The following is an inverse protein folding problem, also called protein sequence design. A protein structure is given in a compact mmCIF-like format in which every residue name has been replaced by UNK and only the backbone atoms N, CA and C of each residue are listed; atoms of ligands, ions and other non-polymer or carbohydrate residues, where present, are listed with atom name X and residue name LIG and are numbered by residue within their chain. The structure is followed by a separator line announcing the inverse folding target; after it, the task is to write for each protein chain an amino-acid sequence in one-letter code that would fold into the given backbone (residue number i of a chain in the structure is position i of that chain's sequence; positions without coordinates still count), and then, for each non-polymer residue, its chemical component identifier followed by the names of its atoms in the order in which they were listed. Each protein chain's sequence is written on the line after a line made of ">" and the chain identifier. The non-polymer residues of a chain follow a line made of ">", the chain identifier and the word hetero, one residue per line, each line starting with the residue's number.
data_IF_696146489105
#
_entry.id   IF_696146489105
#
_cell.length_a   1.000
_cell.length_b   1.000
_cell.length_c   1.000
_cell.angle_alpha   90.00
_cell.angle_beta   90.00
_cell.angle_gamma   90.00
#
_symmetry.space_group_name_H-M   'P 1'
#
loop_
_entity.id
_entity.type
_entity.pdbx_description
1 polymer ?
#
# COMPACT_ATOMS: atom_id res chain seq x y z
N UNK A 1 26.06 -8.62 -83.80
CA UNK A 1 25.71 -7.98 -83.15
C UNK A 1 25.05 -8.21 -81.94
N UNK A 2 25.66 -9.29 -80.74
CA UNK A 2 25.75 -8.58 -79.29
C UNK A 2 24.33 -8.65 -78.76
N UNK A 3 24.06 -9.56 -77.59
CA UNK A 3 23.04 -9.40 -76.56
C UNK A 3 22.99 -8.49 -75.73
N UNK A 4 21.98 -8.09 -75.45
CA UNK A 4 22.13 -7.04 -73.91
C UNK A 4 21.60 -7.56 -72.55
N UNK A 5 22.29 -7.78 -72.05
CA UNK A 5 22.72 -8.21 -70.19
C UNK A 5 21.57 -7.05 -69.76
N UNK A 6 20.50 -7.99 -68.92
CA UNK A 6 20.23 -7.22 -68.12
C UNK A 6 20.36 -7.69 -66.51
N UNK A 7 20.68 -6.82 -65.84
CA UNK A 7 21.41 -7.32 -64.45
C UNK A 7 20.39 -7.52 -63.38
N UNK A 8 20.59 -8.92 -62.70
CA UNK A 8 20.23 -9.24 -61.74
C UNK A 8 20.06 -8.38 -60.42
N UNK A 9 19.02 -7.95 -60.26
CA UNK A 9 18.94 -7.61 -58.60
C UNK A 9 19.62 -8.44 -57.55
N UNK A 10 20.48 -8.19 -57.08
CA UNK A 10 20.49 -9.08 -55.30
C UNK A 10 20.26 -8.36 -54.26
N UNK A 11 19.30 -8.84 -53.88
CA UNK A 11 18.93 -8.60 -52.01
C UNK A 11 20.09 -9.01 -52.02
N UNK A 12 20.81 -7.59 -50.99
CA UNK A 12 21.72 -7.95 -49.70
C UNK A 12 20.96 -8.38 -48.49
N UNK A 13 20.91 -9.60 -48.13
CA UNK A 13 20.01 -9.46 -46.73
C UNK A 13 20.86 -9.30 -45.64
N UNK A 14 21.24 -8.40 -44.94
CA UNK A 14 22.39 -7.96 -44.11
C UNK A 14 22.01 -8.69 -42.84
N UNK A 15 22.80 -9.78 -42.88
CA UNK A 15 22.58 -11.41 -41.63
C UNK A 15 23.30 -10.19 -40.57
N UNK A 16 22.54 -10.36 -39.63
CA UNK A 16 23.00 -9.76 -38.13
C UNK A 16 23.85 -11.24 -37.76
N UNK A 17 24.92 -10.18 -37.16
CA UNK A 17 25.68 -11.36 -36.73
C UNK A 17 25.06 -11.98 -35.36
N UNK A 18 25.58 -13.47 -34.64
CA UNK A 18 25.06 -13.49 -33.41
C UNK A 18 25.16 -12.72 -32.34
N UNK A 19 26.10 -12.33 -32.41
CA UNK A 19 27.04 -10.96 -31.22
C UNK A 19 25.76 -10.56 -30.96
N UNK A 20 25.67 -9.34 -32.34
CA UNK A 20 24.65 -8.13 -32.13
C UNK A 20 22.81 -8.92 -32.10
N UNK A 21 22.84 -10.00 -32.55
CA UNK A 21 21.37 -10.72 -31.96
C UNK A 21 21.52 -10.30 -30.51
N UNK A 22 22.35 -11.14 -29.84
CA UNK A 22 22.39 -11.63 -28.88
C UNK A 22 22.06 -9.66 -28.01
N UNK A 23 23.06 -9.03 -28.05
CA UNK A 23 22.83 -7.54 -27.83
C UNK A 23 21.60 -6.94 -27.86
N UNK A 24 20.64 -7.27 -28.83
CA UNK A 24 19.75 -7.01 -29.52
C UNK A 24 18.48 -7.33 -28.15
N UNK A 25 18.35 -8.77 -28.04
CA UNK A 25 17.91 -9.43 -27.18
C UNK A 25 18.06 -8.85 -25.73
N UNK A 26 19.25 -8.93 -25.41
CA UNK A 26 19.31 -8.15 -23.79
C UNK A 26 18.95 -6.75 -23.91
N UNK A 27 19.20 -5.56 -25.01
CA UNK A 27 19.01 -4.92 -24.84
C UNK A 27 16.81 -4.49 -24.92
N UNK A 28 16.46 -5.44 -25.33
CA UNK A 28 14.96 -5.37 -25.43
C UNK A 28 14.68 -5.81 -24.14
N UNK A 29 15.11 -7.41 -23.41
CA UNK A 29 14.87 -7.94 -22.46
C UNK A 29 15.13 -6.53 -21.32
N UNK A 30 15.95 -5.96 -21.21
CA UNK A 30 16.30 -4.71 -20.42
C UNK A 30 14.99 -3.77 -20.85
N UNK A 31 14.89 -3.46 -21.86
CA UNK A 31 13.36 -2.78 -22.00
C UNK A 31 12.08 -3.02 -21.58
N UNK A 32 12.48 -3.97 -21.45
CA UNK A 32 10.98 -4.58 -21.20
C UNK A 32 10.90 -5.12 -19.43
N UNK A 33 11.99 -5.37 -19.22
CA UNK A 33 11.84 -5.52 -17.50
C UNK A 33 11.80 -3.58 -17.03
N UNK A 34 12.53 -2.87 -18.01
CA UNK A 34 12.17 -1.60 -17.47
C UNK A 34 10.85 -0.55 -17.40
N UNK A 35 9.95 -1.31 -18.29
CA UNK A 35 8.59 -1.01 -19.20
C UNK A 35 7.82 -1.44 -17.69
N UNK A 36 7.73 -3.12 -17.91
CA UNK A 36 7.43 -3.23 -16.40
C UNK A 36 7.76 -2.74 -14.96
N UNK A 37 9.02 -1.91 -14.80
CA UNK A 37 9.24 -0.88 -13.74
C UNK A 37 8.37 0.18 -13.78
N UNK A 38 8.12 0.71 -15.28
CA UNK A 38 7.31 1.73 -15.37
C UNK A 38 6.43 1.71 -15.53
N UNK A 39 5.57 0.31 -15.26
CA UNK A 39 3.78 0.37 -14.51
C UNK A 39 4.10 1.57 -13.20
N UNK A 40 3.48 2.47 -13.57
CA UNK A 40 3.18 3.68 -12.51
C UNK A 40 3.30 3.07 -10.77
N UNK A 41 4.11 3.03 -10.64
CA UNK A 41 4.02 2.59 -8.98
C UNK A 41 3.15 3.73 -8.13
N UNK A 42 1.60 2.93 -8.10
CA UNK A 42 0.69 4.05 -7.41
C UNK A 42 0.81 3.79 -5.76
N UNK A 43 1.91 3.12 -5.34
CA UNK A 43 1.86 2.75 -3.94
C UNK A 43 2.58 4.14 -3.00
N UNK A 44 2.17 4.43 -2.05
CA UNK A 44 2.83 5.45 -1.38
C UNK A 44 2.57 4.95 0.49
N UNK A 45 3.58 5.55 1.43
CA UNK A 45 3.90 5.43 2.12
C UNK A 45 3.82 6.56 3.47
N UNK A 46 3.34 6.59 4.25
CA UNK A 46 3.26 7.63 5.35
C UNK A 46 3.67 6.90 6.61
N UNK A 47 4.55 7.52 7.39
CA UNK A 47 4.55 7.14 8.93
C UNK A 47 6.39 6.82 8.95
N UNK A 48 6.99 6.54 9.96
CA UNK A 48 6.24 6.01 10.92
C UNK A 48 5.79 7.15 12.15
N UNK A 49 4.72 7.52 12.48
CA UNK A 49 4.25 8.42 13.46
C UNK A 49 3.97 7.78 14.71
N UNK A 50 4.85 8.19 15.51
CA UNK A 50 5.46 7.54 17.19
C UNK A 50 6.26 7.55 17.66
N UNK A 51 6.72 6.82 18.42
CA UNK A 51 7.86 6.60 19.03
C UNK A 51 8.52 5.32 18.76
N UNK A 52 10.15 4.89 18.98
CA UNK A 52 10.65 3.79 18.69
C UNK A 52 11.04 2.71 19.24
N UNK A 53 9.90 2.35 20.12
CA UNK A 53 9.64 1.18 21.31
C UNK A 53 8.89 0.64 20.89
N UNK A 54 8.78 -1.16 21.40
CA UNK A 54 7.60 -2.20 20.54
C UNK A 54 8.67 -3.01 19.68
N UNK A 55 8.04 -3.87 19.26
CA UNK A 55 8.49 -4.74 18.13
C UNK A 55 7.21 -4.47 16.74
N UNK A 56 7.92 -4.32 15.63
CA UNK A 56 7.22 -4.21 14.22
C UNK A 56 6.57 -4.89 14.00
N UNK A 57 5.28 -4.67 13.22
CA UNK A 57 4.29 -5.29 12.57
C UNK A 57 4.00 -4.73 11.66
N UNK A 58 3.29 -5.87 10.48
CA UNK A 58 3.01 -5.19 8.80
C UNK A 58 1.74 -5.93 8.66
N UNK A 59 0.86 -5.10 8.24
CA UNK A 59 -0.33 -6.32 7.18
C UNK A 59 -0.19 -5.96 6.17
N UNK A 60 0.99 -6.30 5.50
CA UNK A 60 1.18 -6.06 3.85
C UNK A 60 0.85 -7.51 3.36
N UNK A 61 0.79 -8.68 4.16
CA UNK A 61 0.37 -10.06 3.34
C UNK A 61 -1.15 -10.01 3.77
N UNK A 62 -2.33 -9.55 4.76
CA UNK A 62 -3.66 -9.27 4.61
C UNK A 62 -4.03 -8.33 3.62
N UNK A 63 -3.92 -7.34 2.77
CA UNK A 63 -4.31 -6.76 1.73
C UNK A 63 -4.91 -8.22 0.22
N UNK A 64 -4.16 -9.15 0.55
CA UNK A 64 -4.47 -10.10 -0.27
C UNK A 64 -5.99 -11.09 0.11
N UNK A 65 -6.31 -10.51 1.19
CA UNK A 65 -7.58 -10.78 1.67
C UNK A 65 -9.03 -9.64 1.49
N UNK A 66 -8.96 -8.79 0.75
CA UNK A 66 -9.49 -7.72 0.09
C UNK A 66 -9.34 -6.37 0.89
N UNK A 67 -10.23 -5.62 0.76
CA UNK A 67 -9.90 -4.04 1.18
C UNK A 67 -10.71 -4.41 2.79
N UNK A 68 -9.95 -3.00 3.34
CA UNK A 68 -10.60 -2.52 4.49
C UNK A 68 -12.04 -2.63 4.89
N UNK A 69 -12.43 -3.42 5.53
CA UNK A 69 -13.90 -3.63 5.53
C UNK A 69 -14.39 -3.22 7.10
N UNK A 70 -13.36 -3.24 8.08
CA UNK A 70 -13.66 -3.15 9.50
C UNK A 70 -12.40 -2.66 10.33
N UNK A 71 -12.44 -1.87 11.44
CA UNK A 71 -11.34 -1.01 12.09
C UNK A 71 -11.30 -1.74 13.68
N UNK A 72 -10.89 -2.30 14.57
CA UNK A 72 -10.92 -2.51 15.84
C UNK A 72 -9.82 -1.66 16.22
N UNK A 73 -9.86 -0.96 17.94
CA UNK A 73 -8.91 -0.07 18.42
C UNK A 73 -9.91 0.01 19.56
N UNK A 74 -8.93 -0.75 20.19
CA UNK A 74 -8.63 -0.39 21.68
C UNK A 74 -7.87 0.56 22.30
N UNK A 75 -8.56 1.39 23.32
CA UNK A 75 -8.09 2.70 23.54
C UNK A 75 -8.44 2.45 25.32
N UNK A 76 -7.57 3.06 26.15
CA UNK A 76 -7.66 3.76 27.28
C UNK A 76 -8.04 5.19 27.70
N UNK A 77 -7.65 5.66 29.04
CA UNK A 77 -7.47 6.78 29.57
C UNK A 77 -6.97 7.50 28.73
N UNK A 78 -5.55 6.96 27.67
CA UNK A 78 -4.59 7.99 27.58
C UNK A 78 -3.98 7.93 25.96
N UNK A 79 -4.21 6.39 25.79
CA UNK A 79 -3.50 6.12 24.61
C UNK A 79 -4.68 5.18 23.87
N UNK A 80 -3.54 4.43 22.28
CA UNK A 80 -4.23 3.61 21.49
C UNK A 80 -3.33 2.32 22.21
N UNK A 81 -4.08 1.74 22.30
CA UNK A 81 -3.63 0.12 23.60
C UNK A 81 -3.88 -0.81 22.30
N UNK A 82 -4.37 -1.17 21.66
CA UNK A 82 -4.03 -2.31 20.26
C UNK A 82 -5.00 -1.93 18.99
N UNK A 83 -4.71 -2.79 18.22
CA UNK A 83 -5.18 -2.23 16.69
C UNK A 83 -5.55 -3.47 15.98
N UNK A 84 -6.50 -3.99 15.55
CA UNK A 84 -6.85 -5.08 14.32
C UNK A 84 -7.78 -4.09 13.50
N UNK A 85 -7.24 -5.00 12.02
CA UNK A 85 -8.13 -4.67 11.24
C UNK A 85 -8.84 -6.00 10.20
N UNK A 86 -10.00 -5.49 9.79
CA UNK A 86 -10.69 -6.82 8.78
C UNK A 86 -9.93 -6.47 6.97
N UNK A 87 -9.77 -7.25 6.61
CA UNK A 87 -9.79 -7.03 5.08
C UNK A 87 -10.22 -8.35 4.69
N UNK A 88 -11.28 -7.77 3.37
CA UNK A 88 -12.27 -8.32 3.02
C UNK A 88 -13.70 -8.97 4.17
N UNK A 89 -13.03 -10.45 4.32
CA UNK A 89 -14.49 -10.90 5.39
C UNK A 89 -12.63 -11.33 6.93
N UNK A 90 -12.05 -11.02 6.40
CA UNK A 90 -10.86 -11.83 7.65
C UNK A 90 -10.10 -10.65 8.42
N UNK A 91 -10.02 -10.95 10.00
CA UNK A 91 -9.24 -9.98 10.85
C UNK A 91 -8.02 -10.27 10.69
N UNK A 92 -7.03 -9.44 10.80
CA UNK A 92 -5.39 -9.59 11.10
C UNK A 92 -5.81 -9.96 12.52
N UNK A 93 -4.08 -10.41 12.67
CA UNK A 93 -3.72 -10.92 13.61
C UNK A 93 -3.88 -9.39 14.98
N UNK A 94 -4.60 -9.73 15.95
CA UNK A 94 -4.16 -8.51 17.04
C UNK A 94 -3.18 -8.17 17.18
N UNK A 95 -2.84 -6.50 17.35
CA UNK A 95 -1.14 -6.19 18.27
C UNK A 95 -1.74 -5.27 18.97
N UNK A 96 -0.93 -5.08 20.02
CA UNK A 96 -0.90 -4.11 21.00
C UNK A 96 -1.52 -5.01 22.60
N UNK A 97 -1.44 -4.06 23.67
CA UNK A 97 -1.85 -4.53 24.58
C UNK A 97 -3.13 -4.70 25.08
N UNK A 98 -4.20 -5.11 26.19
CA UNK A 98 -5.59 -5.68 26.21
C UNK A 98 -5.81 -4.98 27.49
N UNK A 99 -5.25 -3.88 28.03
CA UNK A 99 -5.72 -2.94 29.10
C UNK A 99 -6.28 -1.49 28.66
N UNK A 100 -7.70 -1.75 27.97
CA UNK A 100 -8.46 -0.47 27.65
C UNK A 100 -10.03 -1.68 27.06
N UNK A 101 -11.14 -0.23 26.52
CA UNK A 101 -12.21 -0.83 25.81
C UNK A 101 -11.68 -0.93 24.65
N UNK A 102 -12.28 -1.94 24.16
CA UNK A 102 -12.39 -2.39 22.40
C UNK A 102 -13.43 -1.34 21.72
N UNK A 103 -13.07 -0.26 20.66
CA UNK A 103 -14.19 0.12 19.82
C UNK A 103 -13.86 -0.21 18.53
N UNK A 104 -15.10 -0.57 17.75
CA UNK A 104 -15.45 -1.49 16.74
C UNK A 104 -15.84 -0.62 15.86
N UNK A 105 -15.89 -0.55 14.50
CA UNK A 105 -16.40 0.09 13.56
C UNK A 105 -16.24 -0.70 11.88
N UNK A 106 -17.26 -0.84 11.18
CA UNK A 106 -17.61 -1.62 9.91
C UNK A 106 -17.56 -0.02 9.24
N UNK A 107 -16.85 -0.52 7.97
CA UNK A 107 -17.01 0.51 6.85
C UNK A 107 -18.66 -0.06 6.05
N UNK A 108 -18.88 0.83 5.36
CA UNK A 108 -20.10 0.69 4.24
C UNK A 108 -19.73 0.02 3.07
N UNK A 109 -20.07 -1.08 2.21
CA UNK A 109 -19.81 -1.78 1.31
C UNK A 109 -19.29 -0.68 0.24
N UNK A 110 -18.19 -0.67 -0.61
CA UNK A 110 -17.42 -0.05 -1.50
C UNK A 110 -16.52 1.15 -0.59
N UNK A 111 -17.14 1.78 0.51
CA UNK A 111 -16.38 2.51 1.29
C UNK A 111 -14.80 2.47 1.69
N UNK A 112 -13.78 3.53 1.13
CA UNK A 112 -12.68 3.25 1.80
C UNK A 112 -11.98 4.65 2.46
N UNK A 113 -10.85 4.40 3.15
CA UNK A 113 -10.34 5.07 3.95
C UNK A 113 -9.40 6.03 3.16
N UNK A 114 -9.29 7.25 2.83
CA UNK A 114 -8.28 8.32 2.08
C UNK A 114 -7.70 9.23 2.52
N UNK A 115 -7.59 9.33 3.98
CA UNK A 115 -7.09 10.36 4.68
C UNK A 115 -7.08 9.34 6.31
N UNK A 116 -6.06 9.69 7.14
CA UNK A 116 -5.96 9.33 8.11
C UNK A 116 -4.89 10.67 9.27
N UNK A 117 -5.81 11.31 10.24
CA UNK A 117 -4.73 11.91 11.33
C UNK A 117 -4.92 11.63 11.92
N UNK A 118 -4.31 12.16 13.40
CA UNK A 118 -4.00 11.22 14.55
C UNK A 118 -3.02 12.56 15.58
N UNK A 119 -2.67 11.89 16.32
CA UNK A 119 -2.09 12.37 17.27
C UNK A 119 -0.94 11.62 18.52
N UNK A 120 0.08 11.64 18.78
CA UNK A 120 1.12 10.68 19.55
C UNK A 120 2.25 11.61 20.42
N UNK A 121 2.32 10.84 20.78
CA UNK A 121 3.84 11.39 21.87
C UNK A 121 4.87 10.29 21.92
N UNK A 122 5.20 9.27 22.15
CA UNK A 122 5.98 8.12 22.90
C UNK A 122 5.05 7.06 22.71
N UNK A 123 3.65 7.09 22.19
CA UNK A 123 3.38 6.05 21.72
C UNK A 123 1.68 7.02 21.22
N UNK A 124 1.24 5.78 20.51
CA UNK A 124 -0.15 6.31 19.54
C UNK A 124 -1.34 6.81 20.70
N UNK A 125 -1.93 7.96 20.38
CA UNK A 125 -3.36 8.70 21.36
C UNK A 125 -4.50 8.97 20.63
N UNK A 126 -4.48 9.45 19.30
CA UNK A 126 -5.25 9.56 18.68
C UNK A 126 -5.27 8.96 17.29
N UNK A 127 -6.57 8.55 16.59
CA UNK A 127 -6.67 7.89 15.09
C UNK A 127 -8.19 8.74 14.87
N UNK A 128 -8.02 9.42 13.57
CA UNK A 128 -9.40 9.55 13.17
C UNK A 128 -9.35 9.19 11.02
N UNK A 129 -9.87 7.98 10.88
CA UNK A 129 -9.79 8.04 9.61
C UNK A 129 -11.20 8.53 8.79
N UNK A 130 -10.55 9.15 7.65
CA UNK A 130 -11.80 9.63 6.78
C UNK A 130 -11.96 8.97 5.65
N UNK A 131 -12.94 8.69 5.62
CA UNK A 131 -13.72 7.48 4.28
C UNK A 131 -13.75 8.88 3.11
N UNK A 132 -13.70 8.17 1.50
CA UNK A 132 -14.83 8.66 0.73
C UNK A 132 -15.96 9.08 0.68
N UNK A 133 -16.87 8.26 1.81
CA UNK A 133 -18.39 7.99 1.80
C UNK A 133 -18.21 9.80 2.64
N UNK A 134 -17.46 10.42 3.17
CA UNK A 134 -17.51 11.24 4.06
C UNK A 134 -17.95 10.96 5.18
N UNK A 135 -17.16 10.48 6.00
CA UNK A 135 -17.47 9.80 7.58
C UNK A 135 -15.94 10.06 8.10
N UNK A 136 -16.03 10.05 9.17
CA UNK A 136 -14.96 10.48 9.84
C UNK A 136 -15.40 9.38 11.22
N UNK A 137 -14.10 8.67 12.00
CA UNK A 137 -14.27 7.75 12.31
C UNK A 137 -12.66 7.77 13.43
N UNK A 138 -13.60 8.63 14.78
CA UNK A 138 -12.61 8.74 15.52
C UNK A 138 -12.14 7.64 16.80
N UNK A 139 -10.98 7.30 16.87
CA UNK A 139 -10.60 7.02 18.59
C UNK A 139 -9.36 7.49 19.11
N UNK A 140 -9.66 7.20 20.29
CA UNK A 140 -8.42 7.72 21.09
C UNK A 140 -8.78 9.45 21.99
N UNK A 141 -7.87 9.86 22.25
CA UNK A 141 -7.37 11.35 23.16
C UNK A 141 -6.89 12.27 21.99
N UNK A 142 -7.41 13.52 22.28
CA UNK A 142 -6.87 14.41 21.26
C UNK A 142 -5.66 15.36 22.24
N UNK A 143 -4.53 14.45 22.16
CA UNK A 143 -3.83 15.24 22.95
C UNK A 143 -1.86 14.81 22.47
N UNK A 144 -1.60 15.65 22.27
CA UNK A 144 -0.23 15.00 21.52
C UNK A 144 0.13 16.28 20.20
N UNK A 145 1.33 15.51 19.52
CA UNK A 145 2.01 15.94 18.10
C UNK A 145 0.52 15.30 17.23
N UNK A 146 0.51 16.44 16.40
CA UNK A 146 -0.39 15.80 15.02
C UNK A 146 0.38 15.16 14.30
N UNK A 147 -0.61 14.57 13.42
CA UNK A 147 -0.07 14.11 12.01
C UNK A 147 -1.21 14.14 11.02
N UNK A 148 -1.00 14.67 9.70
CA UNK A 148 -2.18 14.53 8.47
C UNK A 148 -1.37 13.64 7.69
N UNK A 149 -2.04 12.47 6.99
CA UNK A 149 -1.77 11.08 5.91
C UNK A 149 -2.84 11.40 4.99
N UNK A 150 -1.74 11.70 4.07
CA UNK A 150 -2.78 11.38 2.51
C UNK A 150 -2.04 10.74 1.51
N UNK A 151 -2.88 9.77 0.60
CA UNK A 151 -2.17 9.20 -0.48
C UNK A 151 -1.16 10.18 -1.45
N UNK A 152 -0.20 9.90 -1.71
CA UNK A 152 0.66 10.65 -2.80
C UNK A 152 0.59 10.37 -3.98
N UNK A 153 -0.15 9.74 -4.75
CA UNK A 153 -0.82 9.17 -5.83
C UNK A 153 -2.52 9.29 -5.92
N UNK A 154 -3.00 9.67 -7.43
CA UNK A 154 -4.19 9.93 -7.69
C UNK A 154 -5.11 8.75 -7.40
N UNK A 155 -6.43 8.50 -6.92
CA UNK A 155 -6.86 7.50 -6.87
C UNK A 155 -6.29 6.31 -5.95
N UNK A 156 -5.68 6.55 -5.18
CA UNK A 156 -5.54 5.73 -3.93
C UNK A 156 -5.92 5.71 -2.63
N UNK A 157 -6.12 4.42 -1.76
CA UNK A 157 -6.84 4.72 -0.82
C UNK A 157 -6.16 3.58 0.23
N UNK A 158 -6.67 3.69 1.58
CA UNK A 158 -5.48 2.64 2.41
C UNK A 158 -5.49 1.51 2.46
N UNK A 159 -4.55 0.66 2.22
CA UNK A 159 -4.87 -0.58 1.77
C UNK A 159 -4.13 -1.39 2.95
N UNK A 160 -3.23 -1.01 3.56
CA UNK A 160 -2.65 -1.86 4.84
C UNK A 160 -1.92 -0.94 5.56
N UNK A 161 -1.92 -1.20 7.22
CA UNK A 161 -1.44 -0.67 8.13
C UNK A 161 -0.02 -1.55 8.59
N UNK A 162 1.31 -0.37 9.13
CA UNK A 162 1.90 -1.24 9.83
C UNK A 162 2.44 -0.53 10.85
N UNK A 163 3.79 -0.61 11.55
CA UNK A 163 3.66 -0.35 12.78
C UNK A 163 4.87 -0.97 13.74
N UNK A 164 4.70 -0.36 15.27
CA UNK A 164 5.27 -0.82 15.95
C UNK A 164 4.37 -0.95 17.24
N UNK A 165 4.45 -2.05 18.55
CA UNK A 165 3.54 -2.37 19.29
C UNK A 165 3.98 -3.45 20.24
N UNK A 166 3.66 -2.96 22.02
CA UNK A 166 3.48 -3.86 22.78
C UNK A 166 2.75 -3.81 23.46
N UNK A 167 2.68 -3.07 25.29
CA UNK A 167 1.59 -3.18 25.72
C UNK A 167 1.19 -1.64 25.31
N UNK A 168 1.28 -1.09 24.39
CA UNK A 168 0.34 -0.07 23.67
C UNK A 168 0.85 0.10 22.02
N UNK A 169 0.28 1.09 21.17
CA UNK A 169 0.96 1.22 20.15
C UNK A 169 1.58 1.62 20.37
N UNK A 170 3.43 1.65 19.99
CA UNK A 170 4.39 2.69 19.67
C UNK A 170 4.09 3.68 18.45
N UNK A 171 4.22 3.12 17.42
CA UNK A 171 3.63 3.54 16.10
C UNK A 171 2.99 3.24 14.85
N UNK A 172 2.49 3.89 14.00
CA UNK A 172 1.72 3.67 13.32
C UNK A 172 2.34 4.44 11.50
N UNK A 173 2.57 3.31 10.82
CA UNK A 173 2.69 3.38 8.97
C UNK A 173 1.44 3.49 8.30
N UNK A 174 0.93 4.25 7.41
CA UNK A 174 -0.03 4.01 6.28
C UNK A 174 0.53 3.29 5.07
N UNK A 175 -0.09 2.68 4.59
CA UNK A 175 0.01 2.09 3.46
C UNK A 175 -0.83 2.02 2.33
N UNK A 176 -0.71 2.94 1.36
CA UNK A 176 -1.70 3.61 -0.13
C UNK A 176 -1.29 2.64 -1.86
N UNK A 177 -2.26 2.24 -1.88
CA UNK A 177 -2.42 1.73 -3.52
C UNK A 177 -3.89 2.41 -3.59
N UNK A 178 -4.09 1.27 -5.43
CA UNK A 178 -4.56 1.44 -6.01
C UNK A 178 -6.19 0.39 -5.48
N UNK A 179 -7.40 0.63 -5.13
CA UNK A 179 -8.52 -0.19 -5.00
C UNK A 179 -8.31 -1.41 -5.38
N UNK A 180 -8.34 -2.70 -4.85
CA UNK A 180 -8.44 -3.85 -5.51
C UNK A 180 -9.88 -3.92 -6.70
N UNK A 181 -9.08 -4.19 -7.64
CA UNK A 181 -9.98 -4.46 -9.41
C UNK A 181 -10.70 -6.09 -8.54
N UNK A 182 -10.06 -6.79 -8.36
CA UNK A 182 -10.43 -8.18 -8.38
C UNK A 182 -10.27 -8.89 -6.80
N UNK A 183 -11.72 -8.53 -6.32
CA UNK A 183 -11.83 -8.74 -5.22
C UNK A 183 -12.97 -10.11 -5.58
N UNK A 184 -12.40 -11.67 -5.39
CA UNK A 184 -13.61 -12.54 -5.87
C UNK A 184 -14.01 -12.91 -4.98
N UNK A 185 -14.06 -12.47 -3.26
CA UNK A 185 -15.02 -12.76 -2.22
C UNK A 185 -15.78 -11.80 -1.43
N UNK A 186 -15.48 -10.36 -1.76
CA UNK A 186 -16.00 -9.07 -1.66
C UNK A 186 -17.77 -9.55 -2.18
#
# INVERSE_FOLDING_TARGET
>A
MRPTAQPNLKIMAVGASPRMLTIAVLALLCASASANAIQARSSSYNGEYGGGGGQRFSHSGNQMDGPITAIRVRVNRYYIVGLQVRYGKVWSDYVGGTQGDLEEIFLHPGESVIQVSGKYKYYLRKLVFVTDKGRYLPFGKDTGTSFNAVPLHPNTVLRFISGRSGSLINAIGLHWDVYPSDCSSC
#
